data_IF_279916781661
#
_entry.id   IF_279916781661
#
_cell.length_a   1.000
_cell.length_b   1.000
_cell.length_c   1.000
_cell.angle_alpha   90.00
_cell.angle_beta   90.00
_cell.angle_gamma   90.00
#
_symmetry.space_group_name_H-M   'P 1'
#
loop_
_entity.id
_entity.type
_entity.pdbx_description
1 polymer ?
#
# COMPACT_ATOMS: atom_id res chain seq x y z
N UNK A 1 -16.73 18.10 2.05
CA UNK A 1 -15.48 16.89 2.75
C UNK A 1 -15.51 16.42 3.94
N UNK A 2 -15.19 15.33 4.86
CA UNK A 2 -15.55 14.82 5.53
C UNK A 2 -14.89 15.61 6.65
N UNK A 3 -15.30 16.24 7.64
CA UNK A 3 -14.45 17.20 9.03
C UNK A 3 -13.25 16.50 9.25
N UNK A 4 -13.42 15.21 9.50
CA UNK A 4 -12.26 14.19 10.04
C UNK A 4 -11.20 13.81 8.85
N UNK A 5 -10.26 14.14 9.11
CA UNK A 5 -8.90 13.60 8.82
C UNK A 5 -7.70 12.60 8.97
N UNK A 6 -7.72 11.33 8.10
CA UNK A 6 -6.98 9.76 8.49
C UNK A 6 -5.82 10.40 8.65
N UNK A 7 -5.03 10.62 9.71
CA UNK A 7 -3.35 10.41 9.59
C UNK A 7 -2.82 9.12 10.13
N UNK A 8 -2.25 9.07 8.76
CA UNK A 8 -1.19 7.59 9.18
C UNK A 8 0.24 7.91 9.69
N UNK A 9 0.71 6.76 10.17
CA UNK A 9 2.42 6.83 10.69
C UNK A 9 2.77 5.38 10.74
N UNK A 10 3.95 4.75 10.12
CA UNK A 10 4.37 3.46 10.08
C UNK A 10 5.25 3.69 11.32
N UNK A 11 4.98 2.49 12.03
CA UNK A 11 6.30 1.68 12.50
C UNK A 11 6.87 0.64 11.92
N UNK A 12 8.05 0.52 12.20
CA UNK A 12 8.90 -0.56 12.60
C UNK A 12 8.80 -1.42 13.73
N UNK A 13 8.56 -2.63 13.55
CA UNK A 13 7.92 -3.83 14.56
C UNK A 13 9.26 -4.77 14.64
N UNK A 14 9.77 -5.19 15.42
CA UNK A 14 10.86 -5.90 15.61
C UNK A 14 10.45 -7.37 15.61
N UNK A 15 9.81 -7.71 15.04
CA UNK A 15 9.40 -9.07 14.92
C UNK A 15 8.99 -9.20 13.35
N UNK A 16 9.09 -10.87 12.57
CA UNK A 16 9.02 -11.10 11.26
C UNK A 16 7.15 -11.13 11.47
N UNK A 17 6.74 -11.45 10.24
CA UNK A 17 5.47 -11.08 9.97
C UNK A 17 4.72 -12.35 10.04
N UNK A 18 5.37 -13.54 10.01
CA UNK A 18 5.19 -14.84 10.66
C UNK A 18 4.74 -14.68 12.24
N UNK A 19 5.55 -14.31 12.36
CA UNK A 19 5.58 -14.13 14.07
C UNK A 19 4.33 -13.15 14.69
N UNK A 20 3.94 -12.41 14.30
CA UNK A 20 2.78 -11.54 14.09
C UNK A 20 1.54 -12.09 13.80
N UNK A 21 1.37 -13.11 12.56
CA UNK A 21 0.43 -13.36 12.21
C UNK A 21 0.09 -14.81 13.02
N UNK A 22 1.23 -15.79 13.21
CA UNK A 22 0.87 -16.57 14.21
C UNK A 22 0.19 -15.91 15.66
N UNK A 23 1.09 -15.01 16.42
CA UNK A 23 0.36 -14.58 17.57
C UNK A 23 -1.19 -13.92 17.42
N UNK A 24 -1.19 -13.64 16.50
CA UNK A 24 -2.76 -12.65 16.57
C UNK A 24 -2.74 -11.37 16.15
N UNK A 25 -1.72 -10.62 16.91
CA UNK A 25 -1.25 -9.46 17.20
C UNK A 25 0.08 -8.78 17.10
N UNK A 26 -0.03 -7.53 17.22
CA UNK A 26 1.75 -6.44 16.98
C UNK A 26 1.35 -6.40 18.70
N UNK A 27 0.74 -6.45 19.62
CA UNK A 27 0.68 -6.11 20.93
C UNK A 27 2.11 -6.72 21.64
N UNK A 28 2.95 -6.05 22.37
CA UNK A 28 3.88 -6.93 23.04
C UNK A 28 5.57 -6.63 22.46
N UNK A 29 5.45 -6.72 20.83
CA UNK A 29 6.87 -6.57 20.31
C UNK A 29 7.25 -4.77 20.46
N UNK A 30 8.65 -5.13 20.52
CA UNK A 30 9.17 -3.40 20.27
C UNK A 30 9.16 -3.03 19.32
N UNK A 31 8.36 -1.88 18.75
CA UNK A 31 8.56 -0.74 17.49
C UNK A 31 9.25 -0.02 17.82
N UNK A 32 9.36 0.83 16.16
CA UNK A 32 10.20 2.04 16.50
C UNK A 32 9.20 2.96 15.39
N UNK A 33 8.63 4.15 16.23
CA UNK A 33 7.69 4.80 14.89
C UNK A 33 8.59 5.54 13.98
N UNK A 34 8.17 5.97 12.49
CA UNK A 34 8.86 6.87 11.59
C UNK A 34 8.77 8.08 11.76
N UNK A 35 9.78 9.09 11.21
CA UNK A 35 9.06 10.18 11.33
C UNK A 35 7.62 10.63 11.49
N UNK A 36 7.67 11.82 12.44
CA UNK A 36 6.39 12.40 12.46
C UNK A 36 6.45 13.16 10.94
N UNK A 37 5.01 14.00 10.80
CA UNK A 37 5.05 14.34 9.38
C UNK A 37 4.47 16.13 9.71
N UNK A 38 4.91 17.04 9.50
CA UNK A 38 3.43 18.57 9.86
C UNK A 38 1.95 18.19 9.95
N UNK A 39 1.37 18.97 9.88
CA UNK A 39 -0.01 19.16 10.15
C UNK A 39 -0.40 18.88 8.65
N UNK A 40 -0.86 18.11 8.90
CA UNK A 40 -2.45 17.53 7.36
C UNK A 40 -1.37 16.69 6.63
N UNK A 41 -0.40 16.07 6.87
CA UNK A 41 0.58 15.12 6.10
C UNK A 41 0.74 13.95 6.87
N UNK A 42 1.17 13.54 6.20
CA UNK A 42 1.25 11.95 6.61
C UNK A 42 2.31 10.71 5.53
N UNK A 43 2.85 9.81 6.38
CA UNK A 43 3.50 8.62 5.47
C UNK A 43 2.70 7.23 5.35
N UNK A 44 2.02 6.58 4.94
CA UNK A 44 1.51 5.37 5.31
C UNK A 44 2.07 4.52 3.98
N UNK A 45 1.36 3.15 3.79
CA UNK A 45 1.75 1.68 3.22
C UNK A 45 3.61 1.48 3.05
N UNK A 46 4.27 1.39 4.65
CA UNK A 46 5.75 0.86 4.44
C UNK A 46 5.27 -0.25 3.88
N UNK A 47 6.07 -0.28 2.74
CA UNK A 47 7.42 -1.44 2.16
C UNK A 47 8.49 -1.42 2.10
N UNK A 48 9.58 -2.41 2.55
CA UNK A 48 11.00 -2.58 2.75
C UNK A 48 11.63 -3.83 2.23
N UNK A 49 13.15 -3.34 2.04
CA UNK A 49 14.16 -4.26 1.36
C UNK A 49 15.46 -3.86 2.16
N UNK A 50 15.62 -5.05 2.41
CA UNK A 50 17.30 -5.29 3.49
C UNK A 50 18.59 -5.28 2.36
N UNK A 51 19.33 -4.38 2.48
CA UNK A 51 20.22 -4.60 1.35
C UNK A 51 22.03 -3.88 1.79
N UNK A 52 23.01 -4.60 2.03
CA UNK A 52 24.12 -4.33 2.52
C UNK A 52 24.09 -3.66 3.72
N UNK A 53 23.59 -4.12 4.89
CA UNK A 53 23.39 -3.84 6.37
C UNK A 53 22.59 -2.72 6.64
N UNK A 54 21.18 -2.21 5.77
CA UNK A 54 20.50 -1.10 5.61
C UNK A 54 19.35 -1.60 5.43
N UNK A 55 18.29 -1.43 6.40
CA UNK A 55 16.80 -1.12 5.86
C UNK A 55 16.06 -0.15 5.17
N UNK A 56 15.95 0.02 3.67
CA UNK A 56 15.40 0.96 2.53
C UNK A 56 13.40 0.78 3.00
N UNK A 57 13.18 1.57 3.53
CA UNK A 57 11.55 1.94 3.81
C UNK A 57 10.86 2.79 2.91
N UNK A 58 9.79 2.43 1.76
CA UNK A 58 9.77 2.89 0.61
C UNK A 58 8.23 3.45 1.50
N UNK A 59 8.02 4.73 0.96
CA UNK A 59 6.25 4.74 2.30
C UNK A 59 5.59 5.72 1.00
N UNK A 60 4.20 5.97 1.10
CA UNK A 60 3.74 7.14 1.04
C UNK A 60 4.31 8.24 1.38
N UNK A 61 4.15 9.69 0.73
CA UNK A 61 3.68 10.75 1.03
C UNK A 61 2.74 11.54 0.84
N UNK A 62 1.96 11.77 1.84
CA UNK A 62 0.69 12.39 1.04
C UNK A 62 0.37 14.11 1.85
N UNK A 63 0.26 15.03 1.57
CA UNK A 63 -0.01 16.09 2.04
C UNK A 63 -1.49 16.45 1.27
N UNK A 64 -2.53 17.05 2.25
CA UNK A 64 -4.13 17.33 2.05
C UNK A 64 -4.48 18.28 1.56
N UNK A 65 -3.06 19.56 1.58
CA UNK A 65 -3.41 20.72 0.35
C UNK A 65 -2.95 20.50 -0.43
N UNK A 66 -2.28 19.47 -1.27
CA UNK A 66 -1.61 19.05 -2.39
C UNK A 66 -2.66 17.94 -2.93
N UNK A 67 -3.19 17.31 -2.00
CA UNK A 67 -3.59 15.58 -2.50
C UNK A 67 -3.48 14.74 -3.61
N UNK A 68 -1.84 14.86 -3.96
CA UNK A 68 -1.24 14.21 -4.72
C UNK A 68 -0.16 13.32 -3.51
N UNK A 69 -0.33 11.92 -3.83
CA UNK A 69 0.64 11.12 -3.06
C UNK A 69 1.83 10.67 -4.07
N UNK A 70 3.23 10.85 -3.15
CA UNK A 70 4.53 10.66 -3.89
C UNK A 70 5.13 9.40 -3.31
N UNK A 71 6.24 8.78 -3.64
CA UNK A 71 6.98 7.48 -2.72
C UNK A 71 8.67 8.41 -2.26
N UNK A 72 8.60 8.18 -1.27
CA UNK A 72 9.45 8.38 -0.37
C UNK A 72 10.39 7.36 0.22
N UNK A 73 11.84 7.32 -0.08
CA UNK A 73 12.36 6.11 0.68
C UNK A 73 13.23 6.70 1.97
N UNK A 74 12.88 6.51 3.19
CA UNK A 74 13.58 6.75 4.41
C UNK A 74 14.68 5.03 4.81
N UNK A 75 16.32 5.66 4.78
CA UNK A 75 17.25 4.71 5.07
C UNK A 75 17.38 4.52 6.63
N UNK A 76 17.48 3.15 6.76
CA UNK A 76 17.80 3.10 8.56
C UNK A 76 19.32 1.76 8.56
N UNK A 77 20.23 2.14 9.33
CA UNK A 77 21.28 1.68 9.67
C UNK A 77 20.77 0.25 10.37
N UNK A 78 21.97 -0.06 10.73
CA UNK A 78 21.09 -1.88 11.66
C UNK A 78 20.86 -1.51 12.83
N UNK A 79 21.06 -0.51 13.96
CA UNK A 79 20.50 -0.12 14.86
C UNK A 79 19.10 0.71 14.79
N UNK A 80 18.71 0.56 13.38
CA UNK A 80 17.61 1.05 13.19
C UNK A 80 17.69 2.83 13.29
N UNK A 81 18.71 3.34 13.02
CA UNK A 81 19.21 5.09 13.20
C UNK A 81 18.45 5.45 11.53
N UNK A 82 17.73 6.46 11.48
CA UNK A 82 17.55 6.83 10.34
C UNK A 82 19.26 7.63 9.94
N UNK A 83 19.50 7.05 8.63
CA UNK A 83 20.61 7.91 8.29
C UNK A 83 20.15 8.93 6.64
N UNK A 84 19.20 8.09 6.13
CA UNK A 84 18.95 8.94 5.34
C UNK A 84 17.39 8.92 4.87
N UNK A 85 16.99 10.19 3.52
CA UNK A 85 15.26 10.38 3.50
C UNK A 85 15.24 11.18 2.28
N UNK A 86 15.08 10.59 1.28
CA UNK A 86 14.49 11.38 0.39
C UNK A 86 13.08 10.75 -1.03
N UNK A 87 12.72 11.98 -1.69
CA UNK A 87 11.75 11.48 -2.84
C UNK A 87 12.92 10.81 -3.82
N UNK A 88 11.66 9.44 -4.06
CA UNK A 88 12.16 8.13 -5.28
C UNK A 88 10.95 8.13 -6.28
N UNK A 89 9.93 8.50 -6.16
CA UNK A 89 8.79 8.15 -7.20
C UNK A 89 7.80 9.57 -6.99
N UNK A 90 7.90 10.51 -7.96
CA UNK A 90 6.39 11.33 -7.96
C UNK A 90 6.05 11.56 -9.27
N UNK A 91 4.65 11.53 -9.66
CA UNK A 91 3.81 11.69 -10.72
C UNK A 91 2.69 12.60 -11.02
N UNK A 92 2.10 13.02 -11.95
CA UNK A 92 1.03 14.21 -12.39
C UNK A 92 -0.35 12.97 -11.08
N UNK A 93 -0.19 11.99 -11.22
CA UNK A 93 -0.83 11.33 -10.55
C UNK A 93 -1.12 11.01 -9.03
N UNK A 94 -1.95 10.20 -8.28
CA UNK A 94 -1.30 10.02 -6.82
C UNK A 94 -0.66 8.74 -7.13
N UNK A 95 0.38 8.40 -6.17
CA UNK A 95 0.70 7.19 -5.70
C UNK A 95 0.85 7.22 -4.32
N UNK A 96 0.47 5.44 -4.38
CA UNK A 96 0.33 5.14 -2.67
C UNK A 96 0.68 3.11 -2.86
N UNK A 97 1.11 2.95 -1.98
CA UNK A 97 1.20 1.34 -2.17
C UNK A 97 2.39 0.65 -2.64
N UNK A 98 3.78 1.88 -2.14
CA UNK A 98 4.83 1.27 -3.21
C UNK A 98 5.73 0.15 -2.57
N UNK A 99 4.89 -1.04 -2.78
CA UNK A 99 5.52 -2.69 -2.44
C UNK A 99 6.35 -2.59 -3.76
N UNK A 100 8.09 -2.66 -2.85
CA UNK A 100 9.39 -2.87 -3.50
C UNK A 100 9.62 -4.44 -2.80
N UNK A 101 10.17 -5.58 -3.85
CA UNK A 101 10.81 -6.57 -3.74
C UNK A 101 11.71 -7.17 -5.00
N UNK A 102 12.48 -7.84 -4.89
CA UNK A 102 13.33 -8.53 -5.38
C UNK A 102 13.22 -9.96 -5.94
N UNK A 103 13.28 -9.70 -7.48
CA UNK A 103 12.76 -11.02 -8.54
C UNK A 103 13.39 -10.88 -9.64
N UNK A 104 13.44 -12.26 -10.43
CA UNK A 104 13.94 -12.37 -11.56
C UNK A 104 15.32 -11.66 -11.93
N UNK A 105 16.12 -11.72 -10.91
CA UNK A 105 17.54 -10.58 -11.08
C UNK A 105 17.58 -9.23 -10.65
N UNK A 106 16.43 -8.77 -10.40
CA UNK A 106 16.19 -7.13 -10.34
C UNK A 106 15.26 -6.54 -9.48
N UNK A 107 15.56 -5.41 -9.12
CA UNK A 107 14.49 -4.67 -7.42
C UNK A 107 13.26 -4.26 -8.57
N UNK A 108 12.42 -4.09 -7.72
CA UNK A 108 11.22 -3.46 -8.63
C UNK A 108 10.09 -3.20 -7.66
N UNK A 109 9.75 -2.14 -7.93
CA UNK A 109 8.73 -1.58 -7.51
C UNK A 109 7.26 -1.20 -8.18
N UNK A 110 5.98 -1.97 -7.50
CA UNK A 110 4.94 -1.91 -8.17
C UNK A 110 3.63 -0.66 -7.04
N UNK A 111 3.87 0.39 -7.17
CA UNK A 111 3.04 1.14 -6.72
C UNK A 111 1.63 0.81 -7.15
N UNK A 112 0.22 1.35 -6.13
CA UNK A 112 -0.98 1.67 -7.06
C UNK A 112 -1.41 2.80 -7.08
N UNK A 113 -1.64 2.81 -8.25
CA UNK A 113 -1.56 4.37 -9.38
C UNK A 113 -2.89 4.26 -10.22
N UNK A 114 -4.14 3.98 -9.38
CA UNK A 114 -4.81 3.32 -10.06
C UNK A 114 -5.52 4.72 -11.36
N UNK A 115 -5.36 5.78 -10.93
CA UNK A 115 -5.42 7.09 -11.45
C UNK A 115 -4.86 7.25 -12.53
N UNK A 116 -3.73 6.57 -12.99
CA UNK A 116 -3.02 6.66 -14.67
C UNK A 116 -3.92 5.55 -15.32
N UNK A 117 -4.66 5.19 -15.22
CA UNK A 117 -5.42 3.95 -15.86
C UNK A 117 -4.67 2.83 -16.01
N UNK A 118 -3.45 2.56 -15.43
CA UNK A 118 -2.28 1.44 -15.73
C UNK A 118 -2.08 0.70 -14.69
N UNK A 119 -1.02 -0.21 -14.57
CA UNK A 119 -0.69 -1.19 -13.79
C UNK A 119 0.52 -0.68 -14.06
N UNK A 120 1.51 0.02 -13.56
CA UNK A 120 3.14 0.51 -13.89
C UNK A 120 3.93 -0.56 -13.15
N UNK A 121 4.86 -1.71 -13.56
CA UNK A 121 6.00 -1.98 -12.37
C UNK A 121 7.13 -1.33 -12.87
N UNK A 122 7.56 -0.50 -11.94
CA UNK A 122 9.33 0.42 -11.88
C UNK A 122 10.09 -1.02 -12.03
N UNK A 123 11.29 -0.73 -12.52
CA UNK A 123 12.99 -1.27 -12.55
C UNK A 123 13.74 0.19 -11.76
N UNK A 124 14.55 -0.77 -10.25
CA UNK A 124 15.58 0.14 -10.18
C UNK A 124 16.36 -0.04 -11.04
N UNK A 125 17.06 1.66 -11.76
CA UNK A 125 17.64 1.76 -12.55
C UNK A 125 19.34 1.97 -11.79
N UNK A 126 19.03 2.84 -10.49
CA UNK A 126 20.12 2.99 -9.79
C UNK A 126 19.54 2.69 -8.16
N UNK A 127 19.28 1.71 -7.13
CA UNK A 127 18.99 1.57 -5.98
C UNK A 127 19.65 2.46 -4.99
N UNK A 128 18.87 3.19 -3.96
CA UNK A 128 17.38 2.94 -4.36
C UNK A 128 16.27 4.27 -4.50
N UNK A 129 17.23 4.97 -5.25
CA UNK A 129 16.83 6.83 -5.76
C UNK A 129 16.04 6.69 -7.18
N UNK A 130 16.75 5.94 -7.98
CA UNK A 130 16.38 5.89 -9.34
C UNK A 130 15.13 4.65 -9.65
N UNK A 131 14.05 5.07 -10.79
CA UNK A 131 13.13 3.96 -10.60
C UNK A 131 12.91 4.29 -12.02
N UNK A 132 12.82 3.46 -13.29
CA UNK A 132 12.05 3.47 -14.80
C UNK A 132 10.66 2.63 -14.75
N UNK A 133 9.71 3.07 -15.31
CA UNK A 133 8.73 2.56 -15.78
C UNK A 133 9.45 1.15 -17.14
N UNK A 134 9.27 -0.19 -16.30
CA UNK A 134 10.04 -1.03 -17.23
C UNK A 134 8.64 -1.82 -17.66
N UNK A 135 7.67 -2.46 -17.34
CA UNK A 135 6.71 -2.88 -17.81
C UNK A 135 5.46 -1.91 -17.35
N UNK A 136 3.80 -2.30 -18.26
CA UNK A 136 2.91 -2.51 -18.23
C UNK A 136 2.10 -3.67 -17.52
N UNK A 137 1.56 -3.96 -17.07
CA UNK A 137 0.89 -5.42 -16.50
C UNK A 137 -0.84 -4.79 -16.95
N UNK A 138 -0.92 -5.85 -17.87
CA UNK A 138 -1.93 -5.63 -18.52
C UNK A 138 -3.47 -6.86 -18.00
N UNK A 139 -4.31 -6.20 -17.23
CA UNK A 139 -5.36 -6.60 -16.95
C UNK A 139 -6.83 -6.81 -16.91
N UNK A 140 -7.61 -7.47 -17.18
CA UNK A 140 -9.11 -7.05 -16.82
C UNK A 140 -9.58 -5.56 -16.09
N UNK A 141 -9.18 -5.61 -15.16
CA UNK A 141 -9.70 -3.89 -14.70
C UNK A 141 -8.24 -3.30 -14.11
N UNK A 142 -8.56 -1.45 -14.08
CA UNK A 142 -7.67 -1.06 -13.18
C UNK A 142 -7.33 -1.41 -11.86
N UNK A 143 -6.01 -1.63 -11.67
CA UNK A 143 -6.03 -2.54 -10.28
C UNK A 143 -5.83 -1.38 -9.41
N UNK A 144 -6.17 -1.75 -7.57
CA UNK A 144 -5.74 -1.31 -6.96
C UNK A 144 -4.98 -2.46 -5.95
N UNK A 145 -3.78 -1.66 -4.74
CA UNK A 145 -3.15 -2.39 -4.53
C UNK A 145 -2.73 -3.61 -5.18
N UNK A 146 -2.20 -3.61 -5.72
CA UNK A 146 -1.20 -4.96 -6.55
C UNK A 146 -0.61 -5.65 -5.80
N UNK A 147 -0.71 -6.86 -5.99
CA UNK A 147 0.32 -7.54 -4.84
C UNK A 147 0.69 -9.09 -5.72
N UNK A 148 1.97 -8.91 -5.79
CA UNK A 148 2.56 -9.89 -6.53
C UNK A 148 3.25 -10.86 -5.38
N UNK A 149 2.86 -12.76 -6.08
CA UNK A 149 4.12 -13.50 -5.26
C UNK A 149 4.28 -14.38 -6.13
N UNK A 150 5.51 -15.20 -6.00
CA UNK A 150 5.99 -16.43 -6.87
C UNK A 150 5.78 -17.59 -5.98
N UNK A 151 4.61 -18.18 -6.00
CA UNK A 151 4.48 -19.59 -5.63
C UNK A 151 4.25 -20.72 -6.85
N UNK A 152 4.70 -22.02 -6.30
CA UNK A 152 4.60 -23.16 -6.90
C UNK A 152 4.94 -22.85 -8.67
N UNK A 153 5.90 -22.31 -8.61
CA UNK A 153 6.41 -22.18 -10.22
C UNK A 153 5.61 -21.06 -11.06
N UNK A 154 4.65 -20.24 -10.44
CA UNK A 154 4.10 -19.13 -11.02
C UNK A 154 4.11 -17.65 -10.27
N UNK A 155 3.68 -16.76 -11.05
CA UNK A 155 3.63 -15.99 -10.49
C UNK A 155 1.95 -15.26 -10.40
N UNK A 156 1.36 -15.19 -9.06
CA UNK A 156 0.49 -14.64 -8.23
C UNK A 156 -0.25 -13.26 -8.26
N UNK A 157 -0.92 -12.81 -8.91
CA UNK A 157 -0.95 -11.11 -8.32
C UNK A 157 -2.76 -10.69 -7.90
N UNK A 158 -2.33 -10.58 -6.69
CA UNK A 158 -3.88 -10.34 -6.11
C UNK A 158 -4.11 -8.44 -5.92
N UNK A 159 -5.38 -8.30 -6.14
CA UNK A 159 -5.66 -6.86 -6.62
C UNK A 159 -6.99 -6.57 -6.13
N UNK A 160 -7.89 -5.40 -5.69
CA UNK A 160 -9.15 -4.74 -6.06
C UNK A 160 -9.24 -4.30 -7.52
N UNK A 161 -10.72 -4.30 -7.79
CA UNK A 161 -10.86 -3.50 -9.11
C UNK A 161 -11.30 -2.32 -8.92
N UNK A 162 -10.60 -0.69 -9.75
CA UNK A 162 -11.38 0.18 -9.22
C UNK A 162 -12.10 0.74 -10.60
N UNK A 163 -12.86 -0.33 -11.16
CA UNK A 163 -14.02 0.15 -12.07
C UNK A 163 -15.15 0.98 -11.25
N UNK A 164 -15.59 0.26 -10.08
CA UNK A 164 -16.82 0.89 -9.21
C UNK A 164 -15.88 1.06 -7.87
N UNK A 165 -16.15 2.53 -6.69
CA UNK A 165 -16.00 2.82 -5.83
C UNK A 165 -15.41 1.91 -4.98
N UNK A 166 -16.83 1.29 -4.67
CA UNK A 166 -17.01 -0.13 -3.33
C UNK A 166 -15.98 -1.11 -4.16
N UNK A 167 -16.00 -1.13 -5.25
CA UNK A 167 -15.01 -3.01 -5.75
C UNK A 167 -13.55 -2.92 -5.26
N UNK A 168 -13.29 -0.82 -5.15
CA UNK A 168 -11.42 -1.18 -4.65
C UNK A 168 -11.41 -1.69 -3.46
N UNK A 169 -12.47 -1.52 -2.18
CA UNK A 169 -12.61 -2.14 -1.13
C UNK A 169 -13.06 -3.75 -1.10
N UNK A 170 -13.98 -3.86 -1.83
CA UNK A 170 -14.54 -5.38 -1.70
C UNK A 170 -14.43 -6.72 -2.19
N UNK A 171 -14.17 -5.99 -3.99
CA UNK A 171 -13.79 -7.05 -4.67
C UNK A 171 -12.30 -7.45 -5.03
N UNK A 172 -12.11 -8.62 -4.32
CA UNK A 172 -10.82 -9.21 -4.67
C UNK A 172 -10.69 -10.09 -5.85
N UNK A 173 -9.76 -9.87 -7.12
CA UNK A 173 -9.15 -10.53 -8.32
C UNK A 173 -8.10 -11.00 -7.96
N UNK A 174 -7.85 -12.33 -8.56
CA UNK A 174 -6.38 -12.56 -9.40
C UNK A 174 -6.38 -12.83 -10.51
N UNK A 175 -4.75 -12.54 -10.89
CA UNK A 175 -4.57 -12.97 -12.22
C UNK A 175 -2.60 -14.06 -11.96
N UNK A 176 -2.26 -14.63 -12.83
CA UNK A 176 -1.26 -15.58 -12.62
C UNK A 176 -0.54 -15.29 -14.40
N UNK A 177 0.92 -15.40 -13.73
CA UNK A 177 2.07 -15.55 -15.14
C UNK A 177 2.88 -15.96 -14.65
N UNK A 178 3.98 -16.76 -15.82
CA UNK A 178 4.95 -17.45 -16.25
C UNK A 178 5.89 -16.56 -15.50
N UNK A 179 5.79 -15.26 -16.16
CA UNK A 179 7.23 -14.05 -15.27
C UNK A 179 6.35 -13.13 -15.17
N UNK A 180 7.29 -12.15 -14.42
CA UNK A 180 6.52 -11.07 -13.98
C UNK A 180 6.34 -9.92 -14.69
N UNK A 181 6.75 -9.52 -15.71
CA UNK A 181 6.67 -9.29 -17.04
C UNK A 181 4.95 -9.55 -17.96
N UNK A 182 5.14 -10.54 -17.71
CA UNK A 182 3.52 -11.19 -18.60
C UNK A 182 3.70 -11.92 -19.32
N UNK A 183 2.75 -12.53 -20.27
CA UNK A 183 1.42 -12.28 -20.06
C UNK A 183 0.75 -12.52 -18.56
N UNK A 184 -0.02 -11.91 -18.34
CA UNK A 184 -1.03 -12.04 -17.13
C UNK A 184 -2.44 -12.65 -17.36
N UNK A 185 -2.86 -13.70 -16.88
CA UNK A 185 -4.36 -14.26 -17.35
C UNK A 185 -4.72 -13.92 -15.85
N UNK A 186 -5.98 -12.83 -16.10
CA UNK A 186 -7.23 -13.35 -15.02
C UNK A 186 -7.66 -14.20 -14.49
N UNK A 187 -8.00 -14.80 -13.46
CA UNK A 187 -8.78 -16.29 -13.11
C UNK A 187 -9.65 -15.65 -13.02
N UNK A 188 -10.33 -17.13 -13.81
CA UNK A 188 -11.83 -17.43 -14.62
C UNK A 188 -12.59 -17.19 -13.54
N UNK A 189 -12.20 -17.19 -11.83
CA UNK A 189 -13.27 -16.87 -10.86
C UNK A 189 -13.50 -15.69 -10.90
N UNK A 190 -13.05 -14.32 -11.42
CA UNK A 190 -12.76 -13.27 -10.45
C UNK A 190 -14.41 -12.59 -10.73
N UNK A 191 -14.95 -11.68 -9.54
CA UNK A 191 -13.39 -11.31 -8.43
C UNK A 191 -14.34 -12.95 -7.32
N UNK A 192 -12.88 -13.31 -7.28
CA UNK A 192 -12.97 -14.81 -6.22
C UNK A 192 -13.17 -14.60 -5.07
N UNK A 193 -13.13 -12.82 -4.71
CA UNK A 193 -13.80 -13.04 -3.25
C UNK A 193 -14.44 -11.84 -3.01
N UNK A 194 -15.63 -11.47 -2.65
CA UNK A 194 -16.38 -10.10 -2.65
C UNK A 194 -16.64 -9.77 -0.78
N UNK A 195 -15.86 -9.05 -0.19
CA UNK A 195 -16.11 -9.04 1.39
C UNK A 195 -15.38 -7.73 1.81
N UNK A 196 -15.96 -6.59 1.74
CA UNK A 196 -15.42 -5.56 2.70
C UNK A 196 -14.40 -5.70 3.98
N UNK A 197 -14.34 -6.74 4.60
CA UNK A 197 -13.41 -7.02 5.76
C UNK A 197 -12.16 -7.49 5.11
N UNK A 198 -12.49 -8.56 4.41
CA UNK A 198 -11.26 -9.19 3.57
C UNK A 198 -11.02 -9.68 1.97
N UNK A 199 -11.08 -8.03 1.09
CA UNK A 199 -10.66 -8.60 -0.07
C UNK A 199 -9.70 -7.42 -0.09
N UNK A 200 -9.31 -6.15 0.16
CA UNK A 200 -8.45 -5.50 -0.29
C UNK A 200 -7.13 -5.58 0.32
N UNK A 201 -5.93 -5.98 -0.50
CA UNK A 201 -4.73 -6.26 -0.21
C UNK A 201 -4.12 -5.03 0.92
N UNK A 202 -3.24 -5.35 1.53
CA UNK A 202 -2.91 -5.01 3.06
C UNK A 202 -1.34 -4.75 3.27
N UNK A 203 -0.72 -5.50 2.61
CA UNK A 203 0.97 -5.82 2.72
C UNK A 203 1.42 -6.89 1.88
N UNK A 204 2.46 -7.38 2.34
CA UNK A 204 3.66 -8.54 1.50
C UNK A 204 2.89 -9.72 1.96
N UNK A 205 2.88 -10.61 0.80
CA UNK A 205 1.92 -12.14 1.31
C UNK A 205 3.66 -12.79 1.19
N UNK A 206 2.88 -14.06 2.57
CA UNK A 206 3.98 -14.68 2.51
C UNK A 206 3.44 -15.91 2.26
N UNK A 207 4.82 -16.96 2.30
CA UNK A 207 4.46 -18.63 2.27
C UNK A 207 4.84 -18.84 3.64
N UNK A 208 3.76 -19.48 4.52
CA UNK A 208 3.38 -19.81 5.41
C UNK A 208 2.91 -21.71 5.78
N UNK A 209 3.29 -22.12 6.06
CA UNK A 209 3.53 -24.04 5.93
C UNK A 209 3.15 -24.62 4.36
N UNK A 210 3.22 -23.89 3.34
CA UNK A 210 3.16 -23.92 2.26
C UNK A 210 2.26 -23.01 1.39
N UNK A 211 1.78 -22.49 2.48
CA UNK A 211 0.35 -21.88 1.45
C UNK A 211 0.58 -20.30 1.56
N UNK A 212 0.09 -19.49 0.45
CA UNK A 212 0.12 -18.10 0.43
C UNK A 212 -0.89 -17.36 1.79
N UNK A 213 -0.67 -16.56 2.49
CA UNK A 213 -0.96 -15.80 3.42
C UNK A 213 -1.05 -14.61 2.91
N UNK A 214 -2.39 -13.66 2.76
CA UNK A 214 -2.30 -12.38 1.80
C UNK A 214 -2.79 -11.71 3.05
N UNK A 215 -2.24 -10.60 3.72
CA UNK A 215 -2.12 -9.64 4.64
C UNK A 215 -3.47 -8.53 3.64
N UNK A 216 -4.75 -8.98 4.04
CA UNK A 216 -6.01 -7.99 3.66
C UNK A 216 -6.40 -7.30 4.24
N UNK A 217 -7.05 -5.60 4.28
CA UNK A 217 -7.63 -4.69 4.90
C UNK A 217 -8.72 -5.14 5.66
N UNK A 218 -9.52 -4.70 6.44
CA UNK A 218 -10.46 -5.07 7.51
C UNK A 218 -11.28 -3.84 7.16
N UNK A 219 -12.10 -3.15 6.28
CA UNK A 219 -12.52 -1.93 5.76
C UNK A 219 -14.20 -1.94 6.63
N UNK A 220 -14.51 -2.77 7.22
CA UNK A 220 -15.91 -2.80 7.59
C UNK A 220 -16.35 -1.87 8.74
N UNK A 221 -15.51 -1.89 9.56
CA UNK A 221 -15.86 0.14 10.32
C UNK A 221 -15.38 1.64 9.92
N UNK A 222 -14.37 0.97 9.53
CA UNK A 222 -13.60 2.33 8.96
C UNK A 222 -12.47 1.67 7.45
N UNK A 223 -12.30 3.15 7.06
CA UNK A 223 -11.15 2.37 6.24
C UNK A 223 -9.94 2.06 6.53
N UNK A 224 -9.37 1.07 6.16
CA UNK A 224 -8.04 0.57 6.98
C UNK A 224 -8.40 0.34 8.35
N UNK A 225 -9.23 -0.30 8.74
CA UNK A 225 -9.29 -0.28 10.22
C UNK A 225 -8.94 -1.83 10.91
N UNK A 226 -8.25 -2.72 10.48
CA UNK A 226 -7.34 -3.72 10.96
C UNK A 226 -7.05 -4.79 9.64
N UNK A 227 -5.72 -5.60 9.76
CA UNK A 227 -5.29 -6.49 9.07
C UNK A 227 -6.31 -7.56 9.16
N UNK A 228 -5.96 -8.77 8.20
CA UNK A 228 -6.72 -9.86 8.71
C UNK A 228 -5.49 -10.64 7.52
N UNK A 229 -5.42 -12.31 7.93
CA UNK A 229 -4.43 -12.84 7.58
C UNK A 229 -5.94 -13.38 6.65
N UNK A 230 -5.33 -13.30 5.36
CA UNK A 230 -6.07 -14.37 3.91
C UNK A 230 -5.43 -15.84 3.73
N UNK A 231 -5.86 -16.90 3.85
CA UNK A 231 -4.75 -17.97 3.93
C UNK A 231 -5.75 -18.41 2.73
N UNK A 232 -4.71 -18.88 1.76
CA UNK A 232 -5.77 -19.92 0.04
C UNK A 232 -5.15 -21.07 0.45
N UNK A 233 -6.81 -21.71 0.59
CA UNK A 233 -6.87 -22.93 1.20
C UNK A 233 -6.32 -23.99 -0.43
N UNK A 234 -6.67 -23.31 -1.39
CA UNK A 234 -6.82 -23.32 -3.07
C UNK A 234 -6.54 -22.80 -3.52
N UNK A 235 -5.35 -22.50 -4.26
CA UNK A 235 -5.31 -21.67 -5.49
C UNK A 235 -4.27 -22.27 -6.38
N UNK A 236 -5.39 -22.42 -8.14
CA UNK A 236 -4.90 -23.00 -9.13
C UNK A 236 -5.03 -22.08 -10.03
N UNK A 237 -5.43 -22.55 -11.33
CA UNK A 237 -5.52 -21.34 -12.30
C UNK A 237 -6.93 -21.26 -12.39
N UNK A 238 -7.77 -22.17 -11.83
CA UNK A 238 -9.23 -22.45 -12.17
C UNK A 238 -9.84 -22.62 -11.09
N UNK A 239 -9.14 -22.33 -9.97
CA UNK A 239 -10.23 -22.62 -8.71
C UNK A 239 -9.57 -21.86 -7.37
N UNK A 240 -9.95 -21.42 -6.59
CA UNK A 240 -9.66 -20.59 -6.06
C UNK A 240 -10.76 -20.91 -4.59
N UNK A 241 -10.01 -21.25 -3.33
CA UNK A 241 -10.86 -20.58 -2.43
C UNK A 241 -9.55 -20.44 -1.21
N UNK A 242 -10.51 -19.93 0.03
CA UNK A 242 -9.18 -18.91 1.12
C UNK A 242 -10.09 -19.29 2.64
N UNK A 243 -9.27 -18.88 3.76
CA UNK A 243 -9.92 -19.06 4.67
C UNK A 243 -9.26 -17.32 5.57
N UNK A 244 -10.35 -16.84 6.01
CA UNK A 244 -9.76 -15.74 6.91
C UNK A 244 -9.25 -15.76 8.43
N UNK A 245 -8.62 -15.36 8.79
CA UNK A 245 -8.08 -15.24 10.01
C UNK A 245 -8.90 -14.08 11.16
N UNK A 246 -8.41 -13.79 12.61
CA UNK A 246 -8.78 -12.60 13.32
C UNK A 246 -7.95 -11.40 12.58
N UNK A 247 -8.94 -10.44 13.44
CA UNK A 247 -8.48 -9.21 12.49
C UNK A 247 -7.36 -8.51 13.87
N UNK A 248 -5.96 -8.16 13.16
CA UNK A 248 -4.89 -7.45 13.91
C UNK A 248 -5.36 -6.16 13.91
N UNK A 249 -5.56 -5.51 15.24
CA UNK A 249 -5.76 -4.01 15.36
C UNK A 249 -4.58 -3.47 15.84
N UNK A 250 -4.02 -2.07 16.07
CA UNK A 250 -3.59 -1.29 16.36
C UNK A 250 -3.72 -1.37 17.43
N UNK A 251 -2.93 -1.95 18.66
CA UNK A 251 -2.48 -1.98 20.33
C UNK A 251 -3.07 -0.65 21.05
N UNK A 252 -3.67 -0.51 22.42
CA UNK A 252 -4.08 0.18 22.76
C UNK A 252 -2.68 1.36 23.38
N UNK A 253 -1.69 0.79 23.04
CA UNK A 253 -0.48 1.11 23.79
C UNK A 253 0.32 2.15 22.41
N UNK A 254 -0.65 1.96 21.31
CA UNK A 254 -0.01 2.81 20.08
C UNK A 254 -0.16 4.37 20.36
N UNK A 255 -1.42 4.48 21.05
CA UNK A 255 -2.23 5.70 21.43
C UNK A 255 -1.19 6.84 20.90
N UNK A 256 -1.65 8.10 20.02
CA UNK A 256 -2.98 7.55 19.62
C UNK A 256 -3.44 7.22 18.46
N UNK A 257 -2.49 6.74 17.66
CA UNK A 257 -2.45 5.69 16.50
C UNK A 257 -3.38 4.70 16.64
N UNK A 258 -4.56 4.21 16.89
CA UNK A 258 -5.44 3.14 17.21
C UNK A 258 -6.88 3.39 16.41
N UNK A 259 -6.72 3.63 15.37
CA UNK A 259 -7.88 3.62 14.84
C UNK A 259 -8.06 3.26 13.71
N UNK A 260 -6.53 2.25 13.20
CA UNK A 260 -7.03 1.73 11.78
C UNK A 260 -5.10 0.84 11.84
N UNK A 261 -4.72 0.46 11.51
CA UNK A 261 -3.60 -0.97 10.64
C UNK A 261 -4.12 -1.29 9.80
N UNK A 262 -3.33 -0.83 8.37
CA UNK A 262 -3.50 -1.14 6.72
C UNK A 262 -2.74 -1.68 6.03
N UNK A 263 -1.39 -1.69 6.84
CA UNK A 263 -0.54 -2.15 5.97
C UNK A 263 0.26 -3.36 6.81
N UNK A 264 0.70 -4.32 6.48
CA UNK A 264 1.49 -5.42 7.44
C UNK A 264 2.69 -6.14 5.82
N UNK A 265 3.82 -5.57 6.27
CA UNK A 265 4.58 -5.47 4.49
C UNK A 265 5.94 -6.13 5.88
N UNK A 266 6.20 -7.59 5.40
CA UNK A 266 7.59 -8.09 5.91
C UNK A 266 9.12 -7.16 5.43
N UNK A 267 9.30 -7.03 6.01
CA UNK A 267 10.99 -6.79 5.58
C UNK A 267 12.21 -7.52 6.96
N UNK A 268 12.65 -8.41 5.87
CA UNK A 268 13.90 -9.44 6.31
C UNK A 268 13.13 -10.11 8.14
N UNK A 269 14.36 -9.72 9.01
CA UNK A 269 13.73 -9.76 10.36
C UNK A 269 12.38 -8.84 11.15
N UNK A 270 12.09 -7.71 10.31
CA UNK A 270 11.16 -6.91 10.92
C UNK A 270 10.07 -7.18 10.15
N UNK A 271 9.05 -6.62 10.82
CA UNK A 271 7.01 -5.82 9.72
C UNK A 271 7.24 -4.68 9.64
N UNK A 272 6.64 -4.13 8.62
CA UNK A 272 6.86 -2.86 8.96
C UNK A 272 5.29 -2.44 8.99
N UNK A 273 4.43 -1.87 9.47
CA UNK A 273 3.32 -1.33 9.65
C UNK A 273 2.93 0.19 9.88
N UNK A 274 1.64 0.36 8.95
CA UNK A 274 1.18 2.18 9.63
C UNK A 274 -0.20 2.04 10.75
N UNK A 275 -0.14 2.74 11.29
CA UNK A 275 -1.83 3.13 12.10
C UNK A 275 -2.43 4.58 11.81
N UNK A 276 -3.39 4.27 12.54
CA UNK A 276 -4.34 5.32 11.81
C UNK A 276 -4.78 5.94 13.18
N UNK A 277 -4.76 7.31 12.91
CA UNK A 277 -5.44 8.44 14.23
C UNK A 277 -6.12 8.94 13.35
N UNK A 278 -7.76 9.91 14.08
CA UNK A 278 -8.35 10.83 13.22
C UNK A 278 -8.19 12.32 13.58
N UNK A 279 -7.93 13.51 12.99
CA UNK A 279 -8.18 14.59 13.32
C UNK A 279 -8.95 15.70 12.80
N UNK A 280 -10.24 16.17 13.98
CA UNK A 280 -11.06 16.86 13.53
C UNK A 280 -10.19 18.19 13.26
N UNK A 281 -10.63 18.50 12.12
CA UNK A 281 -10.42 20.28 11.74
C UNK A 281 -11.14 21.03 11.01
N UNK A 282 -11.47 22.35 12.06
CA UNK A 282 -11.90 23.26 11.19
C UNK A 282 -10.95 24.19 10.26
N UNK A 283 -9.93 23.90 10.43
CA UNK A 283 -8.91 24.52 9.67
C UNK A 283 -9.03 24.10 8.02
N UNK A 284 -9.19 22.39 8.41
CA UNK A 284 -9.25 21.81 6.78
C UNK A 284 -10.45 22.24 6.00
N UNK A 285 -11.82 23.34 6.40
CA UNK A 285 -12.52 23.89 5.57
C UNK A 285 -11.96 24.72 5.14
N UNK A 286 -10.92 25.81 5.61
CA UNK A 286 -10.45 26.88 5.02
C UNK A 286 -9.39 26.65 3.63
N UNK A 287 -8.78 25.26 3.71
CA UNK A 287 -8.01 24.71 3.29
C UNK A 287 -8.49 24.63 2.13
N UNK A 288 -10.03 23.92 2.09
CA UNK A 288 -10.76 23.79 0.71
C UNK A 288 -11.16 24.87 0.45
N UNK A 289 -11.56 26.32 0.93
CA UNK A 289 -12.06 27.27 0.53
C UNK A 289 -11.06 28.11 -0.12
N UNK A 290 -10.00 28.71 0.17
CA UNK A 290 -8.41 28.87 -0.54
C UNK A 290 -8.65 28.05 -1.85
N UNK A 291 -8.37 26.96 -1.99
CA UNK A 291 -8.84 25.70 -3.55
C UNK A 291 -9.95 26.05 -4.22
N UNK A 292 -10.72 25.86 -3.47
CA UNK A 292 -11.65 26.56 -5.34
C UNK A 292 -11.36 27.96 -5.35
N UNK A 293 -10.96 29.14 -4.35
CA UNK A 293 -10.91 30.31 -5.24
C UNK A 293 -9.31 30.38 -5.92
N UNK A 294 -9.01 29.59 -5.95
CA UNK A 294 -7.73 29.11 -7.15
C UNK A 294 -8.10 28.63 -8.25
N UNK A 295 -9.05 27.61 -7.88
CA UNK A 295 -9.41 26.48 -9.24
C UNK A 295 -10.20 27.79 -9.87
N UNK A 296 -11.55 28.13 -9.46
CA UNK A 296 -11.80 29.32 -9.89
C UNK A 296 -11.18 30.19 -10.30
N UNK A 297 -9.77 30.64 -9.89
CA UNK A 297 -9.32 32.07 -10.58
C UNK A 297 -8.22 31.31 -11.73
N UNK A 298 -8.03 30.36 -11.79
CA UNK A 298 -7.52 29.46 -13.03
C UNK A 298 -8.29 29.07 -13.97
N UNK A 299 -9.37 29.28 -14.15
CA UNK A 299 -10.51 28.90 -14.83
C UNK A 299 -10.89 29.82 -15.40
N UNK A 300 -10.91 31.06 -15.00
CA UNK A 300 -11.14 32.51 -15.29
C UNK A 300 -9.75 33.02 -15.97
N UNK A 301 -8.38 33.01 -16.16
CA UNK A 301 -7.73 32.74 -16.78
C UNK A 301 -7.21 32.46 -17.89
N UNK A 302 -7.77 31.42 -17.93
CA UNK A 302 -7.93 30.36 -19.20
C UNK A 302 -8.89 30.74 -19.97
N UNK A 303 -9.73 30.77 -19.78
CA UNK A 303 -10.86 31.53 -20.49
C UNK A 303 -10.66 32.78 -20.88
N UNK A 304 -10.04 33.53 -20.50
CA UNK A 304 -9.64 34.69 -20.59
C UNK A 304 -8.30 34.79 -21.87
N UNK A 305 -7.87 33.96 -21.60
CA UNK A 305 -6.23 33.96 -22.44
C UNK A 305 -7.13 32.61 -23.83
N UNK A 306 -8.26 32.34 -24.01
CA UNK A 306 -8.86 31.52 -25.52
C UNK A 306 -9.81 32.62 -25.74
N UNK A 307 -9.59 33.66 -25.86
CA UNK A 307 -10.56 34.34 -26.58
C UNK A 307 -9.87 36.21 -26.70
N UNK A 308 -8.39 35.79 -26.94
CA UNK A 308 -7.22 36.75 -27.51
C UNK A 308 -6.74 36.66 -28.72
#
# INVERSE_FOLDING_TARGET
MALRKDIWRPAIVMATAEAIIAKGSIAGFPLMWLPPMGSFQFLADPFGLWRDGRLYVFVETYDYRVRIGAIEVLVYDADFRLVDRQPVLAEPWHLSYPLVFEAEGETWMLPEAHRSNRLTLYRAVDFPTRWEPAHIIELDHVAVDATPVFHDGKWWLFYTSADREPDKMTALHVAHAERLAGPWTPHPANPVRVDVASARPGGMPRVIDGRIVLPVQDCSHTYGGAIRPLTMTVLTTEAFSAEVGDALVAPASCAPFVEGLHTLAAAGPVTLVDMKRTELSLHGLSIEAVREVRKLGRAIRTRASARG
#
